data_IF_536656418477
#
_entry.id   IF_536656418477
#
_cell.length_a   1.000
_cell.length_b   1.000
_cell.length_c   1.000
_cell.angle_alpha   90.00
_cell.angle_beta   90.00
_cell.angle_gamma   90.00
#
_symmetry.space_group_name_H-M   'P 1'
#
loop_
_entity.id
_entity.type
_entity.pdbx_description
1 polymer ?
#
# COMPACT_ATOMS: atom_id res chain seq x y z
N UNK A 1 -17.24 -5.45 12.43
CA UNK A 1 -15.71 -4.87 13.25
C UNK A 1 -15.71 -5.54 14.21
N UNK A 2 -16.57 -6.70 14.50
CA UNK A 2 -16.05 -7.67 16.20
C UNK A 2 -14.93 -8.13 16.53
N UNK A 3 -14.10 -8.14 15.06
CA UNK A 3 -12.72 -8.71 15.21
C UNK A 3 -11.57 -7.42 15.54
N UNK A 4 -12.55 -6.40 16.21
CA UNK A 4 -11.38 -5.15 16.16
C UNK A 4 -10.97 -4.05 15.38
N UNK A 5 -11.26 -4.16 14.32
CA UNK A 5 -10.86 -3.38 12.84
C UNK A 5 -11.99 -2.17 13.27
N UNK A 6 -11.08 -1.09 12.67
CA UNK A 6 -12.11 0.37 12.71
C UNK A 6 -12.12 0.43 11.38
N UNK A 7 -11.90 -0.10 10.17
CA UNK A 7 -11.98 0.18 8.79
C UNK A 7 -11.29 -0.90 7.92
N UNK A 8 -11.88 -1.29 6.72
CA UNK A 8 -11.57 -2.00 5.88
C UNK A 8 -10.99 -1.74 4.80
N UNK A 9 -9.40 -1.58 4.12
CA UNK A 9 -9.45 -1.68 3.06
C UNK A 9 -9.26 -2.50 2.00
N UNK A 10 -9.92 -2.68 0.44
CA UNK A 10 -10.51 -3.30 -0.49
C UNK A 10 -10.39 -2.79 -1.82
N UNK A 11 -9.20 -3.55 -2.35
CA UNK A 11 -9.38 -3.45 -4.00
C UNK A 11 -10.21 -3.71 -4.73
N UNK A 12 -11.62 -4.37 -4.45
CA UNK A 12 -12.97 -4.85 -4.42
C UNK A 12 -13.65 -4.22 -5.74
N UNK A 13 -14.25 -4.79 -6.47
CA UNK A 13 -15.20 -3.87 -6.84
C UNK A 13 -16.16 -2.70 -6.58
N UNK A 14 -16.49 -2.01 -7.20
CA UNK A 14 -17.52 -0.82 -6.34
C UNK A 14 -18.59 -1.32 -5.22
N UNK A 15 -19.15 -2.60 -6.29
CA UNK A 15 -20.48 -3.39 -5.79
C UNK A 15 -20.17 -3.96 -4.08
N UNK A 16 -19.27 -4.31 -4.26
CA UNK A 16 -18.76 -4.66 -3.07
C UNK A 16 -17.84 -3.81 -1.65
N UNK A 17 -17.97 -2.67 -2.38
CA UNK A 17 -17.57 -1.42 -1.47
C UNK A 17 -18.87 -0.87 -1.07
N UNK A 18 -19.85 -1.35 -2.20
CA UNK A 18 -20.78 -0.29 -1.37
C UNK A 18 -21.97 -1.63 -0.73
N UNK A 19 -21.65 -2.64 -0.93
CA UNK A 19 -22.18 -4.00 0.11
C UNK A 19 -21.43 -3.94 1.30
N UNK A 20 -20.17 -3.59 1.57
CA UNK A 20 -19.94 -3.65 2.67
C UNK A 20 -20.10 -1.79 3.52
N UNK A 21 -20.27 -1.15 2.94
CA UNK A 21 -20.55 0.45 3.56
C UNK A 21 -21.95 0.31 3.96
N UNK A 22 -23.25 -0.35 3.29
CA UNK A 22 -24.68 -0.35 3.43
C UNK A 22 -24.46 -1.05 4.96
N UNK A 23 -23.58 -2.66 5.33
CA UNK A 23 -23.48 -2.71 6.11
C UNK A 23 -22.89 -2.35 7.68
N UNK A 24 -22.75 -1.06 7.10
CA UNK A 24 -22.15 0.04 8.46
C UNK A 24 -20.84 -0.51 8.49
N UNK A 25 -19.60 -0.78 7.77
CA UNK A 25 -18.56 -0.91 7.53
C UNK A 25 -18.12 0.78 7.19
N UNK A 26 -16.46 0.78 7.66
CA UNK A 26 -15.70 2.27 6.67
C UNK A 26 -15.08 1.69 5.93
N UNK A 27 -15.03 1.94 4.55
CA UNK A 27 -14.38 1.09 3.71
C UNK A 27 -13.59 1.95 3.37
N UNK A 28 -11.87 1.49 3.00
CA UNK A 28 -11.27 2.47 1.78
C UNK A 28 -11.29 1.69 0.53
N UNK A 29 -10.99 2.38 -0.43
CA UNK A 29 -11.36 1.69 -1.85
C UNK A 29 -9.75 1.55 -2.41
N UNK A 30 -9.70 1.07 -3.37
CA UNK A 30 -8.22 1.36 -4.15
C UNK A 30 -8.61 1.72 -5.92
N UNK A 31 -7.59 3.06 -5.72
CA UNK A 31 -7.62 3.24 -7.08
C UNK A 31 -6.66 3.55 -7.88
N UNK A 32 -6.00 4.27 -9.35
CA UNK A 32 -5.04 3.81 -10.03
C UNK A 32 -4.17 2.86 -10.46
N UNK A 33 -2.98 2.43 -9.98
CA UNK A 33 -2.39 1.35 -10.36
C UNK A 33 -3.10 0.21 -9.51
N UNK A 34 -3.81 -0.44 -9.31
CA UNK A 34 -4.10 -1.80 -8.75
C UNK A 34 -3.61 -2.66 -8.67
N UNK A 35 -2.62 -3.48 -8.38
CA UNK A 35 -1.63 -4.59 -8.57
C UNK A 35 -1.90 -5.64 -9.13
N UNK A 36 -3.14 -6.36 -8.97
CA UNK A 36 -4.17 -7.23 -9.47
C UNK A 36 -4.53 -6.68 -10.49
N UNK A 37 -4.21 -5.72 -10.98
CA UNK A 37 -5.25 -5.47 -12.36
C UNK A 37 -3.66 -4.97 -13.03
N UNK A 38 -2.87 -4.93 -12.64
CA UNK A 38 -1.29 -4.33 -13.06
C UNK A 38 -1.90 -4.65 -14.63
N UNK A 39 -1.80 -5.95 -14.77
CA UNK A 39 -2.21 -7.29 -16.42
C UNK A 39 -2.63 -6.01 -17.75
N UNK A 40 -3.69 -5.18 -16.94
CA UNK A 40 -4.61 -4.43 -18.05
C UNK A 40 -3.85 -3.16 -18.42
N UNK A 41 -2.91 -2.77 -17.48
CA UNK A 41 -2.23 -1.67 -17.87
C UNK A 41 -0.33 -1.75 -18.79
N UNK A 42 -0.35 -3.41 -18.95
CA UNK A 42 0.96 -3.58 -19.45
C UNK A 42 2.28 -4.09 -18.61
N UNK A 43 1.91 -3.82 -17.34
CA UNK A 43 2.40 -3.95 -16.39
C UNK A 43 2.57 -2.66 -15.26
N UNK A 44 2.93 -3.10 -14.30
CA UNK A 44 3.08 -2.23 -12.98
C UNK A 44 3.68 -0.44 -13.33
N UNK A 45 2.74 0.58 -13.90
CA UNK A 45 3.45 1.94 -14.02
C UNK A 45 2.64 3.19 -13.39
N UNK A 46 3.51 4.43 -13.79
CA UNK A 46 2.46 4.96 -13.26
C UNK A 46 1.36 5.80 -14.06
N UNK A 47 -0.18 5.68 -13.88
CA UNK A 47 -0.95 5.96 -14.70
C UNK A 47 -1.63 7.53 -14.09
N UNK A 48 -2.83 8.05 -15.18
CA UNK A 48 -2.92 9.28 -14.88
C UNK A 48 -1.93 10.21 -15.23
N UNK A 49 -1.24 10.14 -16.64
CA UNK A 49 -0.07 10.65 -17.67
C UNK A 49 -1.00 11.72 -18.58
N UNK A 50 -1.85 11.01 -18.99
CA UNK A 50 -2.82 11.71 -19.96
C UNK A 50 -4.01 12.33 -18.76
N UNK A 51 -4.69 13.62 -19.97
CA UNK A 51 -6.17 13.69 -19.61
C UNK A 51 -6.86 12.68 -19.34
N UNK A 52 -6.88 11.49 -20.35
CA UNK A 52 -8.14 10.13 -20.45
C UNK A 52 -7.67 9.55 -19.47
N UNK A 53 -6.51 9.30 -18.95
CA UNK A 53 -6.19 8.27 -17.88
C UNK A 53 -6.55 9.20 -16.54
N UNK A 54 -6.41 10.59 -16.39
CA UNK A 54 -6.66 11.22 -15.43
C UNK A 54 -8.48 11.44 -15.14
N UNK A 55 -8.95 11.43 -16.13
CA UNK A 55 -10.17 10.97 -16.09
C UNK A 55 -10.90 9.89 -15.65
N UNK A 56 -10.22 9.23 -16.29
CA UNK A 56 -11.27 7.65 -15.84
C UNK A 56 -10.49 7.23 -14.16
N UNK A 57 -9.36 7.84 -13.67
CA UNK A 57 -9.30 7.95 -12.02
C UNK A 57 -9.92 8.53 -11.63
N UNK A 58 -10.85 10.20 -11.88
CA UNK A 58 -11.23 10.67 -11.26
C UNK A 58 -12.71 10.24 -11.12
N UNK A 59 -13.67 9.52 -12.42
CA UNK A 59 -14.59 8.78 -12.28
C UNK A 59 -14.55 8.04 -11.59
N UNK A 60 -13.54 6.85 -11.44
CA UNK A 60 -13.43 5.75 -10.54
C UNK A 60 -13.28 6.55 -8.78
N UNK A 61 -13.08 7.63 -8.68
CA UNK A 61 -13.10 8.05 -7.14
C UNK A 61 -14.33 8.31 -6.91
N UNK A 62 -15.35 9.07 -8.07
CA UNK A 62 -16.45 9.67 -7.60
C UNK A 62 -17.13 8.31 -7.43
N UNK A 63 -17.25 7.46 -7.92
CA UNK A 63 -17.81 5.84 -7.45
C UNK A 63 -17.46 5.15 -6.44
N UNK A 64 -16.11 5.39 -6.09
CA UNK A 64 -15.84 5.19 -4.76
C UNK A 64 -16.85 5.99 -3.54
N UNK A 65 -17.04 7.38 -3.84
CA UNK A 65 -17.66 8.21 -3.25
C UNK A 65 -18.93 7.70 -3.10
N UNK A 66 -19.25 7.61 -4.59
CA UNK A 66 -21.00 7.25 -4.69
C UNK A 66 -21.40 5.94 -3.96
N UNK A 67 -20.01 4.89 -3.62
CA UNK A 67 -20.42 3.50 -2.92
C UNK A 67 -20.77 3.74 -1.75
N UNK A 68 -20.32 4.71 -1.01
CA UNK A 68 -20.46 5.46 0.25
C UNK A 68 -19.06 4.44 0.98
N UNK A 69 -17.74 4.94 0.25
CA UNK A 69 -16.28 4.87 0.54
C UNK A 69 -16.03 5.95 1.28
N UNK A 70 -15.23 6.11 2.61
CA UNK A 70 -14.86 7.28 3.39
C UNK A 70 -13.15 7.97 2.54
N UNK A 71 -12.86 6.62 1.87
CA UNK A 71 -11.21 6.49 1.44
C UNK A 71 -11.38 6.20 0.37
N UNK A 72 -9.73 6.09 0.08
CA UNK A 72 -9.10 5.86 -1.14
C UNK A 72 -7.64 5.82 -1.29
N UNK A 73 -6.95 4.20 -1.20
CA UNK A 73 -5.40 4.49 -2.07
C UNK A 73 -5.70 4.77 -3.22
N UNK A 74 -4.78 5.53 -3.39
CA UNK A 74 -4.32 6.26 -4.65
C UNK A 74 -2.92 5.89 -5.13
N UNK A 75 -2.77 4.70 -5.64
CA UNK A 75 -1.53 4.01 -6.31
C UNK A 75 -0.68 4.68 -7.52
N UNK A 76 0.49 5.04 -7.36
CA UNK A 76 1.20 5.17 -9.20
C UNK A 76 0.54 6.25 -9.70
N UNK A 77 -0.39 6.98 -9.29
CA UNK A 77 -1.11 8.08 -10.03
C UNK A 77 -0.19 9.34 -10.56
N UNK A 78 0.13 9.83 -11.29
CA UNK A 78 0.53 10.66 -11.46
C UNK A 78 0.11 11.93 -10.51
N UNK A 79 1.36 12.90 -9.97
CA UNK A 79 0.94 13.97 -8.88
C UNK A 79 0.41 15.34 -9.38
N UNK A 80 0.42 15.78 -10.10
CA UNK A 80 -0.20 16.67 -10.82
C UNK A 80 -1.91 16.48 -11.13
N UNK A 81 -1.95 14.77 -11.75
CA UNK A 81 -3.02 14.37 -11.94
C UNK A 81 -3.99 14.31 -10.49
N UNK A 82 -2.93 13.97 -9.40
CA UNK A 82 -4.00 13.30 -8.17
C UNK A 82 -3.91 15.15 -7.56
N UNK A 83 -3.39 16.02 -7.62
CA UNK A 83 -3.44 17.39 -7.05
C UNK A 83 -5.21 17.65 -7.43
N UNK A 84 -5.08 17.60 -9.11
CA UNK A 84 -6.40 18.29 -9.35
C UNK A 84 -7.63 17.17 -9.35
N UNK A 85 -7.42 15.74 -9.13
CA UNK A 85 -8.61 15.08 -9.05
C UNK A 85 -9.02 15.38 -7.18
N UNK A 86 -8.17 15.72 -6.14
CA UNK A 86 -8.26 15.70 -5.09
C UNK A 86 -9.37 17.20 -4.82
N UNK A 87 -9.29 17.79 -5.97
CA UNK A 87 -10.20 19.25 -5.73
C UNK A 87 -11.52 18.90 -5.66
N UNK A 88 -12.12 17.52 -6.60
CA UNK A 88 -13.25 16.85 -6.81
C UNK A 88 -13.83 16.02 -5.82
N UNK A 89 -13.08 15.49 -4.80
CA UNK A 89 -13.66 14.24 -4.37
C UNK A 89 -13.50 14.69 -2.64
N UNK A 90 -14.32 14.54 -1.96
CA UNK A 90 -14.73 14.69 -0.18
C UNK A 90 -13.62 13.11 0.65
N UNK A 91 -13.22 12.36 -0.39
CA UNK A 91 -12.57 11.39 -0.06
C UNK A 91 -11.21 11.47 0.65
N UNK A 92 -11.01 10.66 1.70
CA UNK A 92 -9.43 10.45 2.56
C UNK A 92 -8.77 10.28 1.56
N UNK A 93 -7.58 10.76 1.54
CA UNK A 93 -6.68 10.28 0.36
C UNK A 93 -5.54 9.64 0.90
N UNK A 94 -5.09 8.18 0.79
CA UNK A 94 -3.61 8.02 1.21
C UNK A 94 -3.21 7.32 -0.03
N UNK A 95 -1.63 8.29 -0.62
CA UNK A 95 -0.86 8.89 -1.27
C UNK A 95 0.38 7.29 -1.29
N UNK A 96 0.12 6.30 -2.69
CA UNK A 96 0.98 5.50 -2.00
C UNK A 96 1.88 5.61 -4.06
N UNK A 97 3.01 5.83 -3.59
CA UNK A 97 3.69 6.17 -4.87
C UNK A 97 2.92 7.41 -5.98
N UNK A 98 1.98 8.27 -5.60
CA UNK A 98 1.20 9.51 -6.23
C UNK A 98 1.93 10.58 -6.00
N UNK A 99 2.79 10.81 -5.18
CA UNK A 99 3.58 12.14 -4.66
C UNK A 99 2.61 12.62 -3.05
N UNK A 100 2.65 13.97 -3.23
CA UNK A 100 2.50 14.60 -2.06
C UNK A 100 0.63 14.94 -1.79
N UNK A 101 0.74 14.99 -2.98
CA UNK A 101 -1.12 15.71 -3.25
C UNK A 101 -2.10 15.13 -2.17
N UNK A 102 -1.81 13.83 -1.83
CA UNK A 102 -2.79 13.33 -0.86
C UNK A 102 -2.92 13.68 0.73
N UNK A 103 -4.06 13.54 1.82
CA UNK A 103 -3.94 13.62 2.95
C UNK A 103 -3.33 13.09 3.53
N UNK A 104 -2.60 11.81 3.29
CA UNK A 104 -1.38 10.44 4.35
C UNK A 104 -0.74 10.26 3.05
N UNK A 105 0.21 10.02 3.51
CA UNK A 105 1.52 9.53 2.58
C UNK A 105 1.46 8.29 3.32
N UNK A 106 1.36 7.09 2.05
CA UNK A 106 1.55 5.29 2.70
C UNK A 106 2.54 4.77 2.15
N UNK A 107 3.63 4.34 2.72
CA UNK A 107 4.52 3.33 2.77
C UNK A 107 4.64 2.58 3.70
N UNK A 108 5.47 1.14 3.03
CA UNK A 108 5.47 -0.04 3.44
C UNK A 108 6.73 0.10 4.11
N UNK A 109 6.51 -0.92 5.84
CA UNK A 109 7.52 -0.56 6.36
C UNK A 109 8.77 -1.52 6.34
N UNK A 110 8.61 -2.44 5.34
CA UNK A 110 9.80 -3.16 5.01
C UNK A 110 10.98 -1.93 4.25
N UNK A 111 10.32 -1.55 3.64
CA UNK A 111 10.96 -0.35 2.88
C UNK A 111 11.87 0.69 3.54
N UNK A 112 10.79 1.14 4.09
CA UNK A 112 11.38 2.11 5.24
C UNK A 112 12.65 1.47 5.82
N UNK A 113 12.19 0.63 6.80
CA UNK A 113 13.28 -0.18 7.72
C UNK A 113 14.38 -0.66 6.64
N UNK A 114 14.59 -0.58 5.31
CA UNK A 114 15.55 -1.23 4.94
C UNK A 114 15.29 -3.05 4.74
N UNK A 115 13.94 -3.42 5.00
CA UNK A 115 13.80 -5.00 4.90
C UNK A 115 13.57 -5.57 3.13
N UNK A 116 13.44 -4.57 2.59
CA UNK A 116 13.07 -5.47 1.21
C UNK A 116 14.34 -5.74 0.77
N UNK A 117 14.43 -7.28 0.45
CA UNK A 117 15.24 -8.12 -0.30
C UNK A 117 15.11 -8.82 -1.88
N UNK A 118 16.12 -8.85 -2.29
CA UNK A 118 15.55 -9.54 -3.79
C UNK A 118 14.42 -8.78 -4.71
N UNK A 119 14.42 -7.85 -4.27
CA UNK A 119 13.10 -7.20 -4.98
C UNK A 119 14.18 -5.43 -5.21
N UNK A 120 14.06 -4.79 -6.30
CA UNK A 120 14.38 -3.72 -6.28
C UNK A 120 13.57 -2.79 -6.00
N UNK A 121 13.80 -2.20 -5.15
CA UNK A 121 13.08 -0.80 -4.15
C UNK A 121 12.09 0.12 -5.06
N UNK A 122 10.94 0.18 -4.93
CA UNK A 122 10.17 1.14 -5.83
C UNK A 122 10.37 2.66 -5.63
N UNK A 123 10.38 3.33 -6.60
CA UNK A 123 11.13 4.51 -6.46
C UNK A 123 10.49 5.33 -5.93
N UNK A 124 9.28 5.57 -5.31
CA UNK A 124 8.53 6.17 -4.56
C UNK A 124 8.79 5.78 -2.77
N UNK A 125 9.71 4.98 -2.64
CA UNK A 125 10.35 4.42 -1.50
C UNK A 125 11.40 4.70 -1.08
N UNK A 126 12.12 5.08 -0.04
CA UNK A 126 13.34 5.34 0.95
C UNK A 126 13.55 4.78 2.12
N UNK A 127 14.79 4.10 2.00
CA UNK A 127 15.39 3.20 3.59
C UNK A 127 15.86 4.27 4.28
N UNK A 128 15.40 4.32 5.39
CA UNK A 128 15.76 5.04 6.72
C UNK A 128 16.98 4.03 7.50
N UNK A 129 16.76 2.65 7.29
CA UNK A 129 17.16 1.68 8.13
C UNK A 129 17.74 0.67 7.06
N UNK A 130 18.43 -0.19 7.93
CA UNK A 130 19.52 -1.30 7.23
C UNK A 130 18.71 -2.77 7.95
N UNK A 131 17.54 -2.67 7.81
CA UNK A 131 16.78 -4.04 8.56
C UNK A 131 17.42 -5.28 7.68
N UNK A 132 18.05 -5.42 6.63
CA UNK A 132 19.00 -6.49 6.26
C UNK A 132 19.87 -6.69 6.69
N UNK A 133 20.23 -6.14 7.03
CA UNK A 133 22.18 -6.21 7.88
C UNK A 133 21.67 -6.95 8.82
N UNK A 134 20.56 -5.90 9.83
CA UNK A 134 20.41 -6.46 11.67
C UNK A 134 19.44 -7.87 11.28
N UNK A 135 18.78 -8.22 10.18
CA UNK A 135 18.16 -10.04 10.50
C UNK A 135 19.65 -10.59 9.93
N UNK A 136 20.46 -10.58 9.40
CA UNK A 136 21.40 -11.86 8.99
C UNK A 136 22.39 -11.20 10.12
N UNK A 137 22.80 -10.07 10.94
CA UNK A 137 23.26 -10.49 12.32
C UNK A 137 23.06 -11.24 13.25
N UNK A 138 21.36 -10.99 13.87
CA UNK A 138 20.89 -12.06 14.65
C UNK A 138 20.64 -13.41 14.07
N UNK A 139 20.83 -13.47 12.92
CA UNK A 139 20.38 -14.43 12.82
C UNK A 139 21.48 -15.76 12.71
N UNK A 140 22.98 -15.02 12.36
CA UNK A 140 23.98 -15.59 12.51
C UNK A 140 24.70 -15.65 14.29
N UNK A 141 24.09 -14.74 14.72
CA UNK A 141 23.93 -14.45 16.26
C UNK A 141 23.30 -15.97 16.91
N UNK A 142 22.03 -15.74 16.40
CA UNK A 142 21.21 -16.87 16.84
C UNK A 142 22.00 -18.25 16.38
N UNK A 143 22.44 -18.64 14.88
CA UNK A 143 22.44 -19.97 14.43
C UNK A 143 24.38 -19.76 15.88
N UNK A 144 25.31 -19.16 16.14
CA UNK A 144 26.31 -18.85 16.97
C UNK A 144 25.32 -19.95 18.17
N UNK A 145 24.71 -19.03 18.71
CA UNK A 145 23.65 -19.59 20.20
C UNK A 145 23.68 -21.01 19.98
N UNK A 146 23.36 -21.41 19.24
CA UNK A 146 22.49 -22.54 19.02
C UNK A 146 23.58 -23.74 18.82
N UNK A 147 24.42 -24.00 18.04
CA UNK A 147 25.99 -24.46 17.75
C UNK A 147 26.41 -24.40 19.37
N UNK A 148 26.95 -22.99 20.18
CA UNK A 148 27.18 -22.96 21.41
C UNK A 148 26.58 -24.18 22.63
N UNK A 149 24.82 -23.89 22.47
CA UNK A 149 24.29 -25.27 23.79
C UNK A 149 24.67 -26.25 23.40
N UNK A 150 24.69 -26.48 21.87
CA UNK A 150 24.74 -28.34 21.55
C UNK A 150 26.47 -28.75 22.03
N UNK A 151 27.69 -27.69 22.14
CA UNK A 151 28.86 -27.98 22.41
C UNK A 151 28.96 -28.31 23.72
N UNK A 152 27.96 -28.16 24.98
CA UNK A 152 28.24 -27.74 26.41
C UNK A 152 27.28 -28.56 27.06
N UNK A 153 26.41 -29.97 26.52
CA UNK A 153 25.94 -30.90 27.03
C UNK A 153 27.19 -31.60 28.05
N UNK A 154 27.43 -31.87 29.06
CA UNK A 154 28.12 -32.81 29.80
C UNK A 154 28.00 -34.26 29.03
N UNK A 155 28.77 -35.24 28.46
CA UNK A 155 27.90 -36.35 28.30
C UNK A 155 28.69 -37.26 29.84
N UNK A 156 27.65 -37.51 30.82
CA UNK A 156 27.19 -38.35 31.81
C UNK A 156 27.39 -39.98 30.92
#
# INVERSE_FOLDING_TARGET
MMAGADSVLTPRSFDVVEMLAKEGMQVQGHVGMVPSMATKYGGIRTVGKTADEAITILKDMKRLEDAGAFGAEVECVAEDALIEIKKHTSLVINSLGSGSGGDVMFLFFEDICGETSGIKMPRHAKSWGDGNKIKKELNNERSNAVSYTHLTLPTT
#
